data_IF_467619975510
#
_entry.id   IF_467619975510
#
_cell.length_a   1.000
_cell.length_b   1.000
_cell.length_c   1.000
_cell.angle_alpha   90.00
_cell.angle_beta   90.00
_cell.angle_gamma   90.00
#
_symmetry.space_group_name_H-M   'P 1'
#
loop_
_entity.id
_entity.type
_entity.pdbx_description
1 polymer ?
#
# COMPACT_ATOMS: atom_id res chain seq x y z
N UNK A 1 -3.06 -2.43 -6.40
CA UNK A 1 -2.45 -3.65 -5.66
C UNK A 1 -3.03 -3.45 -4.07
N UNK A 2 -3.11 -4.68 -3.47
CA UNK A 2 -3.37 -4.71 -2.09
C UNK A 2 -2.21 -5.58 -1.48
N UNK A 3 -1.68 -5.10 -0.14
CA UNK A 3 -0.54 -5.49 0.62
C UNK A 3 -1.97 -6.33 1.56
N UNK A 4 -1.38 -7.47 2.24
CA UNK A 4 -1.90 -7.89 3.12
C UNK A 4 -1.35 -8.91 4.23
N UNK A 5 -1.93 -8.67 5.40
CA UNK A 5 -1.14 -9.36 6.35
C UNK A 5 -2.22 -10.50 7.36
N UNK A 6 -2.21 -11.45 7.74
CA UNK A 6 -2.63 -12.33 8.25
C UNK A 6 -2.66 -13.40 9.54
N UNK A 7 -3.09 -13.63 10.26
CA UNK A 7 -2.57 -14.34 11.60
C UNK A 7 -3.31 -15.57 11.31
N UNK A 8 -4.72 -15.35 11.18
CA UNK A 8 -5.55 -16.81 11.29
C UNK A 8 -6.22 -17.17 10.19
N UNK A 9 -6.30 -16.36 8.64
CA UNK A 9 -6.48 -16.44 7.81
C UNK A 9 -7.97 -16.14 7.47
N UNK A 10 -8.89 -14.77 8.66
CA UNK A 10 -9.97 -14.80 8.32
C UNK A 10 -9.68 -12.87 7.61
N UNK A 11 -8.35 -12.41 7.56
CA UNK A 11 -7.67 -11.29 7.02
C UNK A 11 -7.55 -11.68 5.40
N UNK A 12 -6.97 -12.71 5.28
CA UNK A 12 -6.70 -13.57 3.87
C UNK A 12 -8.06 -13.88 3.05
N UNK A 13 -8.99 -14.05 3.39
CA UNK A 13 -10.26 -13.88 3.46
C UNK A 13 -10.82 -12.92 2.55
N UNK A 14 -11.11 -11.95 3.94
CA UNK A 14 -11.18 -10.59 3.45
C UNK A 14 -10.86 -9.86 2.85
N UNK A 15 -9.06 -9.88 2.07
CA UNK A 15 -8.05 -9.40 1.36
C UNK A 15 -8.34 -9.96 -0.12
N UNK A 16 -8.74 -11.78 -0.27
CA UNK A 16 -8.90 -12.06 -1.39
C UNK A 16 -10.29 -11.65 -2.01
N UNK A 17 -11.35 -11.46 -1.06
CA UNK A 17 -12.85 -11.34 -1.64
C UNK A 17 -12.73 -9.68 -2.40
N UNK A 18 -12.01 -8.85 -1.49
CA UNK A 18 -11.40 -7.63 -2.08
C UNK A 18 -10.68 -7.46 -3.48
N UNK A 19 -9.90 -8.35 -3.53
CA UNK A 19 -8.87 -8.52 -4.73
C UNK A 19 -9.74 -8.71 -5.72
N UNK A 20 -10.39 -9.68 -5.61
CA UNK A 20 -11.07 -10.43 -6.77
C UNK A 20 -12.41 -9.37 -6.99
N UNK A 21 -13.04 -8.80 -6.32
CA UNK A 21 -14.15 -7.62 -6.31
C UNK A 21 -13.36 -6.03 -7.26
N UNK A 22 -12.69 -5.77 -7.02
CA UNK A 22 -11.54 -4.85 -7.40
C UNK A 22 -10.30 -5.19 -8.62
N UNK A 23 -10.47 -6.25 -9.37
CA UNK A 23 -9.07 -7.04 -10.18
C UNK A 23 -8.05 -6.40 -9.62
N UNK A 24 -7.64 -6.19 -8.24
CA UNK A 24 -6.25 -5.85 -7.79
C UNK A 24 -5.64 -7.11 -7.44
N UNK A 25 -4.30 -6.84 -7.36
CA UNK A 25 -3.34 -7.85 -7.11
C UNK A 25 -3.06 -7.86 -5.64
N UNK A 26 -2.71 -9.34 -5.43
CA UNK A 26 -3.02 -9.47 -4.25
C UNK A 26 -1.58 -9.93 -3.03
N UNK A 27 -0.59 -8.98 -2.42
CA UNK A 27 0.81 -9.45 -2.07
C UNK A 27 0.82 -9.19 -0.71
N UNK A 28 1.16 -10.76 -0.01
CA UNK A 28 1.22 -11.56 0.90
C UNK A 28 2.34 -10.64 1.81
N UNK A 29 2.04 -9.77 2.79
CA UNK A 29 3.42 -9.20 3.46
C UNK A 29 4.59 -9.81 4.25
N UNK A 30 4.07 -11.15 5.08
CA UNK A 30 4.89 -11.82 5.71
C UNK A 30 6.14 -12.35 4.60
N UNK A 31 6.54 -12.78 3.67
CA UNK A 31 7.50 -13.14 3.08
C UNK A 31 8.06 -12.26 3.21
N UNK A 32 7.91 -10.46 2.73
CA UNK A 32 8.94 -9.94 2.91
C UNK A 32 9.73 -9.67 4.03
N UNK A 33 9.24 -9.81 5.26
CA UNK A 33 9.54 -9.41 6.82
C UNK A 33 10.07 -10.88 7.38
N UNK A 34 10.87 -12.03 6.59
CA UNK A 34 11.30 -13.32 6.96
C UNK A 34 13.18 -12.88 6.77
N UNK A 35 13.95 -12.80 7.62
CA UNK A 35 15.05 -12.73 7.56
C UNK A 35 15.97 -13.64 6.53
N UNK A 36 15.40 -15.02 6.30
CA UNK A 36 15.79 -16.56 5.64
C UNK A 36 14.83 -16.57 4.15
N UNK A 37 14.18 -15.05 3.99
CA UNK A 37 13.67 -15.23 2.43
C UNK A 37 14.49 -14.49 1.64
N UNK A 38 15.41 -14.51 0.80
CA UNK A 38 15.97 -14.02 -0.14
C UNK A 38 15.04 -14.19 -1.52
N UNK A 39 14.01 -14.56 -1.71
CA UNK A 39 13.11 -14.34 -2.79
C UNK A 39 12.40 -12.71 -2.86
N UNK A 40 12.42 -12.56 -1.97
CA UNK A 40 10.92 -11.52 -1.14
C UNK A 40 12.03 -10.32 -0.71
N UNK A 41 12.56 -9.31 -1.70
CA UNK A 41 13.26 -8.44 -0.90
C UNK A 41 12.29 -6.99 -1.47
N UNK A 42 12.38 -6.17 -0.41
CA UNK A 42 12.27 -4.45 -0.08
C UNK A 42 12.75 -3.71 -0.95
N UNK A 43 14.28 -3.95 -1.60
CA UNK A 43 15.08 -3.08 -2.27
C UNK A 43 15.07 -3.22 -3.31
N UNK A 44 14.09 -3.73 -4.19
CA UNK A 44 12.94 -2.84 -5.20
C UNK A 44 11.88 -2.71 -4.96
N UNK A 45 11.48 -1.72 -5.75
CA UNK A 45 9.96 -0.68 -5.53
C UNK A 45 9.08 -2.13 -6.15
N UNK A 46 8.02 -1.46 -5.71
CA UNK A 46 6.38 -2.09 -5.97
C UNK A 46 5.96 -1.27 -7.32
N UNK A 47 5.86 -1.54 -7.89
CA UNK A 47 5.34 -0.78 -9.41
C UNK A 47 4.07 -0.38 -9.51
N UNK A 48 3.47 0.73 -9.12
CA UNK A 48 2.00 1.04 -8.79
C UNK A 48 1.73 1.74 -10.25
N UNK A 49 0.99 1.02 -11.66
CA UNK A 49 0.17 1.50 -12.24
C UNK A 49 -0.20 2.99 -12.66
N UNK A 50 -0.94 3.26 -13.97
CA UNK A 50 -1.90 4.38 -14.00
C UNK A 50 -3.38 3.95 -13.06
N UNK A 51 -3.82 4.57 -12.51
CA UNK A 51 -4.96 4.57 -11.94
C UNK A 51 -5.32 3.30 -10.75
N UNK A 52 -3.68 3.21 -10.33
CA UNK A 52 -4.10 1.62 -9.34
C UNK A 52 -3.64 2.50 -8.15
N UNK A 53 -4.20 2.19 -7.15
CA UNK A 53 -4.78 2.27 -5.62
C UNK A 53 -3.82 1.47 -4.59
N UNK A 54 -3.20 2.01 -3.49
CA UNK A 54 -2.41 0.72 -2.46
C UNK A 54 -3.54 0.58 -1.30
N UNK A 55 -3.35 -0.61 -1.42
CA UNK A 55 -4.48 -1.17 -0.36
C UNK A 55 -3.75 -1.96 1.22
N UNK A 56 -4.13 -1.47 2.09
CA UNK A 56 -3.61 -2.44 3.02
C UNK A 56 -4.85 -3.23 4.23
N UNK A 57 -4.95 -4.02 4.19
CA UNK A 57 -5.36 -5.47 4.70
C UNK A 57 -4.70 -6.09 5.50
N UNK A 58 -5.31 -5.61 7.20
CA UNK A 58 -4.62 -6.11 8.02
C UNK A 58 -5.19 -6.41 9.01
N UNK A 59 -4.92 -7.46 10.46
CA UNK A 59 -5.98 -7.53 11.70
C UNK A 59 -5.49 -6.67 12.49
N UNK A 60 -6.21 -6.09 13.29
CA UNK A 60 -6.10 -4.92 14.39
C UNK A 60 -5.29 -5.64 15.18
N UNK A 61 -4.08 -5.61 16.10
CA UNK A 61 -3.25 -6.00 17.31
C UNK A 61 -3.24 -4.52 18.25
N UNK A 62 -3.41 -5.08 19.15
CA UNK A 62 -3.46 -4.14 20.27
C UNK A 62 -4.05 -2.60 20.66
N UNK A 63 -5.22 -2.89 19.29
CA UNK A 63 -5.36 -1.20 19.12
C UNK A 63 -4.90 -0.63 18.26
N UNK A 64 -3.93 -0.85 17.39
CA UNK A 64 -2.62 -0.17 16.85
C UNK A 64 -2.84 -1.44 15.37
N UNK A 65 -2.25 -0.78 14.69
CA UNK A 65 -1.15 -1.45 13.38
C UNK A 65 -0.10 -2.46 13.75
N UNK A 66 -0.40 -3.73 13.34
CA UNK A 66 0.57 -4.82 13.84
C UNK A 66 2.23 -4.13 13.69
N UNK A 67 3.10 -4.70 14.77
CA UNK A 67 4.49 -4.00 14.31
C UNK A 67 5.38 -4.55 12.71
N UNK A 68 4.63 -5.95 12.72
CA UNK A 68 5.61 -6.15 11.13
C UNK A 68 4.72 -6.01 9.94
N UNK A 69 3.44 -5.20 9.80
CA UNK A 69 2.88 -4.32 8.92
C UNK A 69 3.25 -3.06 8.95
N UNK A 70 4.03 -2.63 10.12
CA UNK A 70 4.40 -1.20 10.52
C UNK A 70 5.35 -0.93 9.96
N UNK A 71 6.68 -2.17 9.97
CA UNK A 71 8.07 -2.26 9.43
C UNK A 71 8.04 -2.22 7.60
N UNK A 72 6.79 -3.04 7.25
CA UNK A 72 6.77 -3.37 5.99
C UNK A 72 6.40 -2.04 5.34
N UNK A 73 5.60 -1.06 5.79
CA UNK A 73 4.94 0.12 5.36
C UNK A 73 6.66 0.91 5.60
N UNK A 74 7.27 1.01 6.33
CA UNK A 74 8.31 2.02 6.62
C UNK A 74 9.08 1.38 5.73
N UNK A 75 9.20 0.44 5.18
CA UNK A 75 10.61 -0.16 3.99
C UNK A 75 10.49 -0.59 2.73
N UNK A 76 9.05 -0.58 2.50
CA UNK A 76 8.71 -0.52 1.15
C UNK A 76 9.21 0.84 0.32
N UNK A 77 9.26 0.09 -0.57
CA UNK A 77 9.37 1.54 -2.17
C UNK A 77 7.89 1.51 -2.50
N UNK A 78 7.71 2.36 -3.38
CA UNK A 78 6.81 2.38 -4.42
C UNK A 78 6.95 3.31 -5.76
N UNK A 79 7.08 2.88 -6.57
CA UNK A 79 7.36 3.95 -7.74
C UNK A 79 5.87 3.96 -9.00
N UNK A 80 5.61 5.04 -9.64
CA UNK A 80 4.57 4.55 -10.72
C UNK A 80 5.53 4.96 -11.85
N UNK A 81 4.67 4.30 -12.67
CA UNK A 81 5.13 4.12 -13.80
C UNK A 81 3.79 5.09 -14.49
N UNK A 82 3.71 5.86 -15.44
CA UNK A 82 3.50 6.47 -16.03
C UNK A 82 3.68 5.73 -17.50
N UNK A 83 2.32 5.46 -18.05
CA UNK A 83 2.24 4.82 -19.62
C UNK A 83 2.45 5.66 -20.58
N UNK A 84 2.94 7.17 -20.39
CA UNK A 84 3.48 7.68 -21.46
C UNK A 84 5.00 8.43 -21.10
N UNK A 85 5.83 7.21 -20.66
CA UNK A 85 7.13 8.11 -20.36
C UNK A 85 7.90 8.14 -21.90
N UNK A 86 7.24 8.95 -22.87
CA UNK A 86 7.68 9.27 -24.47
C UNK A 86 8.20 10.36 -23.67
N UNK A 87 9.51 10.87 -23.83
CA UNK A 87 10.48 12.11 -23.89
C UNK A 87 9.45 13.35 -24.57
N UNK A 88 8.43 14.15 -23.73
CA UNK A 88 8.48 15.29 -23.75
C UNK A 88 7.94 16.33 -23.25
N UNK A 89 8.62 17.46 -23.21
CA UNK A 89 7.92 18.92 -22.12
C UNK A 89 6.22 19.16 -22.07
N UNK A 90 5.68 18.45 -23.20
CA UNK A 90 4.16 18.40 -22.71
C UNK A 90 4.04 17.13 -21.66
N UNK A 91 4.68 16.47 -20.94
CA UNK A 91 4.28 16.09 -19.90
C UNK A 91 4.10 16.25 -18.27
N UNK A 92 4.37 17.56 -18.36
CA UNK A 92 4.83 18.15 -17.02
C UNK A 92 3.30 18.92 -16.56
N UNK A 93 2.70 19.06 -18.14
CA UNK A 93 1.49 20.26 -17.89
C UNK A 93 0.19 19.38 -17.87
N UNK A 94 0.90 18.32 -18.41
CA UNK A 94 -0.12 16.73 -18.52
C UNK A 94 -0.43 16.11 -17.24
N UNK A 95 0.73 15.99 -16.37
CA UNK A 95 0.69 15.88 -14.98
C UNK A 95 -0.11 16.39 -14.08
N UNK A 96 0.38 18.05 -14.30
CA UNK A 96 -0.44 18.61 -13.62
C UNK A 96 -1.64 18.99 -13.77
N UNK A 97 -2.68 18.50 -15.21
CA UNK A 97 -3.83 18.78 -15.27
C UNK A 97 -4.56 17.13 -15.17
N UNK A 98 -3.89 15.77 -14.98
CA UNK A 98 -3.98 14.61 -14.29
C UNK A 98 -3.80 14.57 -12.70
N UNK A 99 -3.11 15.79 -12.63
CA UNK A 99 -3.36 15.53 -10.60
C UNK A 99 -4.43 16.66 -10.04
N UNK A 100 -4.81 17.55 -11.03
CA UNK A 100 -6.14 18.25 -11.00
C UNK A 100 -7.71 17.85 -11.31
N UNK A 101 -7.18 16.79 -11.70
CA UNK A 101 -8.44 15.94 -12.45
C UNK A 101 -8.66 14.72 -11.48
N UNK A 102 -8.46 14.83 -10.34
CA UNK A 102 -7.90 13.48 -9.23
C UNK A 102 -7.80 12.17 -9.56
N UNK A 103 -7.07 12.35 -10.28
CA UNK A 103 -6.28 10.88 -10.56
C UNK A 103 -5.04 10.77 -9.90
N UNK A 104 -5.06 11.44 -8.59
CA UNK A 104 -4.18 11.41 -7.71
C UNK A 104 -3.99 9.59 -7.11
N UNK A 105 -2.32 9.28 -7.04
CA UNK A 105 -2.87 7.96 -6.34
C UNK A 105 -3.19 7.77 -4.57
N UNK A 106 -4.52 7.08 -4.06
CA UNK A 106 -4.53 7.06 -3.08
C UNK A 106 -4.07 6.01 -1.98
N UNK A 107 -3.99 6.23 -0.63
CA UNK A 107 -4.26 4.44 0.21
C UNK A 107 -5.02 4.45 0.85
N UNK A 108 -5.81 3.16 0.60
CA UNK A 108 -6.81 2.90 1.89
C UNK A 108 -6.16 1.77 2.40
N UNK A 109 -7.06 1.87 3.81
CA UNK A 109 -7.29 0.09 4.30
C UNK A 109 -8.11 -0.48 4.84
N UNK A 110 -8.59 -1.66 4.65
CA UNK A 110 -9.39 -2.34 5.64
C UNK A 110 -8.61 -3.19 6.85
N UNK A 111 -9.54 -3.10 8.01
CA UNK A 111 -8.82 -3.79 9.11
C UNK A 111 -10.04 -4.92 9.83
N UNK A 112 -9.58 -5.93 10.61
CA UNK A 112 -9.97 -6.80 10.60
C UNK A 112 -9.68 -6.76 12.62
N UNK A 113 -10.95 -6.69 13.12
CA UNK A 113 -10.99 -6.50 14.78
C UNK A 113 -12.46 -7.12 14.93
N UNK A 114 -11.76 -7.45 16.62
CA UNK A 114 -12.87 -8.55 17.13
C UNK A 114 -13.81 -7.44 18.21
N UNK A 115 -13.31 -6.32 18.16
CA UNK A 115 -13.81 -5.28 18.96
C UNK A 115 -13.68 -3.91 18.48
N UNK A 116 -13.01 -3.07 19.28
CA UNK A 116 -12.66 -1.45 18.52
C UNK A 116 -11.32 -1.61 17.82
N UNK A 117 -11.19 -0.66 16.98
CA UNK A 117 -9.73 -0.56 16.20
C UNK A 117 -8.49 0.56 17.01
N UNK A 118 -9.14 1.14 17.75
CA UNK A 118 -8.78 2.09 18.60
C UNK A 118 -7.55 3.04 17.90
N UNK A 119 -6.48 3.52 18.07
CA UNK A 119 -5.63 4.24 17.02
C UNK A 119 -5.01 3.88 16.04
N UNK A 120 -5.64 2.89 15.28
CA UNK A 120 -5.23 1.83 14.54
C UNK A 120 -5.12 2.77 13.32
N UNK A 121 -6.02 3.76 12.60
CA UNK A 121 -6.13 4.77 11.64
C UNK A 121 -4.47 5.80 11.87
N UNK A 122 -4.65 6.68 13.03
CA UNK A 122 -3.81 7.67 13.81
C UNK A 122 -2.44 6.69 13.09
N UNK A 123 -2.23 5.68 13.51
CA UNK A 123 -0.99 4.94 13.35
C UNK A 123 -0.47 4.96 12.16
N UNK A 124 -1.75 4.34 11.39
CA UNK A 124 -1.74 3.43 10.15
C UNK A 124 -1.36 5.60 9.08
N UNK A 125 -1.67 6.43 9.42
CA UNK A 125 -1.77 7.91 8.56
C UNK A 125 0.12 8.33 9.48
N UNK A 126 0.58 7.96 10.58
CA UNK A 126 1.50 8.40 10.80
C UNK A 126 2.89 7.45 10.39
N UNK A 127 2.72 6.01 10.04
CA UNK A 127 3.36 4.90 9.79
C UNK A 127 3.84 5.51 7.80
N UNK A 128 2.48 5.57 7.28
CA UNK A 128 2.64 6.28 6.06
C UNK A 128 3.42 7.46 6.04
N UNK A 129 3.21 8.34 6.68
CA UNK A 129 4.10 10.04 6.53
C UNK A 129 5.73 9.74 6.81
N UNK A 130 5.45 8.61 7.54
CA UNK A 130 7.33 8.27 7.14
C UNK A 130 7.60 8.00 6.20
N UNK A 131 7.30 7.44 5.24
CA UNK A 131 7.68 6.56 4.17
C UNK A 131 7.58 7.79 3.08
N UNK A 132 9.15 8.05 2.53
CA UNK A 132 9.59 8.67 1.59
C UNK A 132 8.89 8.42 -0.56
N UNK A 133 9.08 7.45 -0.21
CA UNK A 133 8.50 6.81 -1.55
C UNK A 133 7.12 7.08 -1.63
N UNK A 134 5.97 6.89 -0.29
CA UNK A 134 4.38 6.85 -0.41
C UNK A 134 4.05 8.94 -0.45
N UNK A 135 5.00 9.45 0.18
CA UNK A 135 5.22 10.97 0.46
C UNK A 135 5.60 11.60 -1.50
N UNK A 136 6.42 11.25 -2.10
CA UNK A 136 6.90 11.38 -3.02
C UNK A 136 5.37 11.04 -4.36
N UNK A 137 4.60 9.93 -3.89
CA UNK A 137 3.27 10.28 -4.71
C UNK A 137 2.16 10.65 -4.29
N UNK A 138 2.23 11.73 -3.29
CA UNK A 138 1.61 12.59 -2.86
C UNK A 138 0.59 11.88 -1.83
N UNK A 139 0.81 10.57 -1.45
CA UNK A 139 -0.09 9.35 -0.23
C UNK A 139 0.35 9.57 1.21
N UNK A 140 -0.81 10.46 1.72
CA UNK A 140 -0.22 10.68 2.92
C UNK A 140 -1.47 10.46 3.95
#
# INVERSE_FOLDING_TARGET
MIFYFSGTGNTKWAASKLASATQEDLISIAPYMRADDSSHTLAEPFILKENERLGFVFPVHGWRVPKLVREFIRRMKVQRVDSDAAENSASAERKALSDAAGNRPFAYCVCTAGDSIGLTIENLNEVISQNPSLQALGIT
#
